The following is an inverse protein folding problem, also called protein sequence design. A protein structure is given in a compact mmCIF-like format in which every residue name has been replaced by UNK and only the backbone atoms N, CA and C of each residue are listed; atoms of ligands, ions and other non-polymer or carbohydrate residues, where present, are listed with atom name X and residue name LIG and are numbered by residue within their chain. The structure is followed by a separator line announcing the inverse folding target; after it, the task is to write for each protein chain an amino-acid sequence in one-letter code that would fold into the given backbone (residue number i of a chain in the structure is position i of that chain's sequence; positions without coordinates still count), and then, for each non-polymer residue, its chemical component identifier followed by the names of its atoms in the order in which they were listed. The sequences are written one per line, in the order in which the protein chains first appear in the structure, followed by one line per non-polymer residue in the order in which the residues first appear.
data_IF_191795024162
#
_entry.id   IF_191795024162
#
_cell.length_a   1.000
_cell.length_b   1.000
_cell.length_c   1.000
_cell.angle_alpha   90.00
_cell.angle_beta   90.00
_cell.angle_gamma   90.00
#
_symmetry.space_group_name_H-M   'P 1'
#
loop_
_entity.id
_entity.type
_entity.pdbx_description
1 polymer ?
#
# COMPACT_ATOMS: atom_id res chain seq x y z
N UNK A 1 33.56 4.13 -38.34
CA UNK A 1 33.29 3.54 -39.20
C UNK A 1 33.83 2.71 -39.11
N UNK A 2 32.89 1.08 -40.06
CA UNK A 2 33.01 -0.29 -40.04
C UNK A 2 32.19 -0.60 -41.37
N UNK A 3 33.19 -1.74 -41.59
CA UNK A 3 32.98 -2.11 -43.23
C UNK A 3 32.03 -3.32 -43.83
N UNK A 4 31.56 -3.22 -45.24
CA UNK A 4 30.35 -4.32 -45.03
C UNK A 4 30.72 -5.39 -45.82
N UNK A 5 29.99 -6.22 -45.31
CA UNK A 5 30.41 -7.68 -46.48
C UNK A 5 29.45 -8.91 -45.89
N UNK A 6 28.88 -9.79 -46.74
CA UNK A 6 28.67 -10.05 -48.18
C UNK A 6 27.62 -11.11 -48.42
N UNK A 7 26.95 -11.37 -49.10
CA UNK A 7 26.29 -11.96 -49.77
C UNK A 7 25.87 -13.93 -49.70
N UNK A 8 24.49 -14.14 -49.57
CA UNK A 8 23.74 -15.27 -50.18
C UNK A 8 22.69 -16.29 -49.32
N UNK A 9 22.07 -16.81 -49.67
CA UNK A 9 21.35 -17.01 -50.88
C UNK A 9 20.39 -17.98 -51.16
N UNK A 10 19.19 -17.42 -52.25
CA UNK A 10 18.23 -18.40 -53.10
C UNK A 10 17.30 -19.49 -52.00
N UNK A 11 16.30 -20.03 -51.65
CA UNK A 11 15.37 -20.95 -52.20
C UNK A 11 14.22 -20.65 -53.10
N UNK A 12 13.41 -21.21 -53.69
CA UNK A 12 12.26 -21.23 -54.58
C UNK A 12 11.03 -22.14 -54.13
N UNK A 13 10.24 -21.57 -53.80
CA UNK A 13 8.48 -22.23 -53.99
C UNK A 13 7.12 -21.67 -54.62
N UNK A 14 6.86 -21.61 -55.03
CA UNK A 14 5.91 -20.95 -56.24
C UNK A 14 4.42 -21.92 -55.65
N UNK A 15 3.36 -21.23 -55.85
CA UNK A 15 1.71 -21.96 -56.44
C UNK A 15 0.93 -22.35 -55.28
N UNK A 16 -0.19 -21.77 -54.84
CA UNK A 16 -1.30 -21.67 -55.78
C UNK A 16 -2.19 -20.62 -54.40
N UNK A 17 -2.98 -19.63 -55.43
CA UNK A 17 -3.98 -19.02 -55.00
C UNK A 17 -5.06 -19.37 -54.72
N UNK A 18 -5.82 -19.18 -53.34
CA UNK A 18 -7.73 -19.57 -52.97
C UNK A 18 -7.89 -18.21 -52.75
N UNK A 19 -8.98 -17.39 -53.83
CA UNK A 19 -9.49 -16.38 -54.09
C UNK A 19 -10.78 -16.57 -53.32
N UNK A 20 -10.51 -16.30 -51.45
CA UNK A 20 -12.05 -15.77 -50.67
C UNK A 20 -12.25 -14.40 -51.01
N UNK A 21 -13.15 -14.23 -51.22
CA UNK A 21 -14.22 -12.46 -51.44
C UNK A 21 -14.60 -12.68 -49.84
N UNK A 22 -14.20 -12.09 -49.07
CA UNK A 22 -14.70 -11.29 -48.41
C UNK A 22 -14.47 -9.59 -48.55
N UNK A 23 -15.95 -8.70 -48.45
CA UNK A 23 -15.89 -6.97 -48.07
C UNK A 23 -14.75 -6.46 -47.94
N UNK A 24 -14.75 -5.36 -48.47
CA UNK A 24 -14.15 -4.13 -47.93
C UNK A 24 -14.99 -3.57 -46.39
N UNK A 25 -15.21 -4.23 -45.47
CA UNK A 25 -16.07 -3.52 -44.54
C UNK A 25 -14.75 -1.60 -44.25
N UNK A 26 -15.28 -0.71 -44.44
CA UNK A 26 -14.72 0.36 -44.37
C UNK A 26 -15.26 0.50 -42.61
N UNK A 27 -13.96 -0.35 -41.79
CA UNK A 27 -13.66 0.28 -40.63
C UNK A 27 -13.05 1.22 -40.56
N UNK A 28 -13.51 2.33 -40.12
CA UNK A 28 -12.10 3.79 -39.66
C UNK A 28 -11.65 2.90 -38.79
N UNK A 29 -10.32 3.50 -38.83
CA UNK A 29 -9.25 3.62 -37.14
C UNK A 29 -9.99 4.36 -36.79
N UNK A 30 -10.85 3.81 -35.49
CA UNK A 30 -11.58 3.88 -34.11
C UNK A 30 -9.73 4.00 -33.67
N UNK A 31 -9.65 5.47 -33.32
CA UNK A 31 -8.02 5.36 -32.43
C UNK A 31 -8.26 4.93 -31.47
N UNK A 32 -8.11 3.70 -31.09
CA UNK A 32 -8.23 2.96 -29.67
C UNK A 32 -7.25 4.12 -28.99
N UNK A 33 -8.19 5.13 -27.78
CA UNK A 33 -7.20 5.68 -27.12
C UNK A 33 -5.98 4.67 -26.16
N UNK A 34 -4.97 5.81 -25.86
CA UNK A 34 -4.64 4.72 -24.87
C UNK A 34 -5.09 4.06 -23.89
N UNK A 35 -4.63 3.12 -23.21
CA UNK A 35 -5.31 2.87 -22.36
C UNK A 35 -4.42 3.48 -21.10
N UNK A 36 -5.42 4.25 -21.01
CA UNK A 36 -4.94 5.28 -19.48
C UNK A 36 -5.28 4.07 -18.34
N UNK A 37 -4.76 2.96 -17.98
CA UNK A 37 -4.72 2.19 -16.45
C UNK A 37 -4.75 3.65 -15.54
N UNK A 38 -6.03 4.06 -15.29
CA UNK A 38 -6.26 4.33 -14.47
C UNK A 38 -6.19 3.35 -13.53
N UNK A 39 -4.77 4.43 -11.95
CA UNK A 39 -4.33 3.70 -10.95
C UNK A 39 -5.79 3.17 -10.47
N UNK A 40 -5.95 1.35 -10.39
CA UNK A 40 -6.93 1.10 -9.46
C UNK A 40 -6.85 1.71 -8.64
N UNK A 41 -7.74 2.44 -7.83
CA UNK A 41 -7.99 3.01 -6.77
C UNK A 41 -7.60 2.43 -5.67
N UNK A 42 -6.64 2.39 -4.75
CA UNK A 42 -6.30 1.67 -3.60
C UNK A 42 -7.79 1.89 -2.29
N UNK A 43 -8.31 0.92 -2.13
CA UNK A 43 -9.43 0.86 -0.96
C UNK A 43 -9.28 1.53 -0.07
N UNK A 44 -10.31 2.89 -0.69
CA UNK A 44 -10.30 4.05 -0.11
C UNK A 44 -11.02 4.18 1.12
N UNK A 45 -10.22 4.60 2.06
CA UNK A 45 -10.54 4.19 3.46
C UNK A 45 -11.98 3.85 4.20
N UNK A 46 -11.74 2.52 4.88
CA UNK A 46 -12.40 2.35 6.12
C UNK A 46 -12.41 3.12 7.13
N UNK A 47 -12.54 4.38 7.27
CA UNK A 47 -12.44 5.04 8.36
C UNK A 47 -11.06 5.29 9.06
N UNK A 48 -10.02 5.54 8.51
CA UNK A 48 -8.66 5.95 9.14
C UNK A 48 -9.23 6.61 10.65
N UNK A 49 -8.53 6.40 11.75
CA UNK A 49 -8.68 7.23 12.55
C UNK A 49 -9.83 7.09 13.35
N UNK A 50 -10.67 6.09 13.03
CA UNK A 50 -12.00 5.70 13.71
C UNK A 50 -11.98 5.42 15.34
N UNK A 51 -13.26 5.63 15.91
CA UNK A 51 -13.12 6.10 17.43
C UNK A 51 -12.33 4.64 18.26
N UNK A 52 -11.86 4.85 19.57
CA UNK A 52 -10.85 4.00 20.48
C UNK A 52 -11.99 2.30 20.48
N UNK A 53 -13.04 2.65 20.37
CA UNK A 53 -14.20 1.51 20.25
C UNK A 53 -13.86 0.48 19.42
N UNK A 54 -12.91 0.65 17.90
CA UNK A 54 -12.54 -0.13 17.20
C UNK A 54 -10.97 -0.83 17.09
N UNK A 55 -10.76 -0.67 18.40
CA UNK A 55 -9.23 -0.92 19.00
C UNK A 55 -9.05 -1.51 19.75
N UNK A 56 -7.61 -3.06 19.56
CA UNK A 56 -7.21 -2.95 21.27
C UNK A 56 -6.57 -2.19 21.87
N UNK A 57 -7.16 -1.47 23.29
CA UNK A 57 -5.97 -1.00 23.74
C UNK A 57 -4.38 -1.81 23.75
N UNK A 58 -3.59 -1.01 23.84
CA UNK A 58 -2.02 -1.26 24.30
C UNK A 58 -1.34 -0.58 24.65
N UNK A 59 -0.21 -1.15 25.77
CA UNK A 59 0.34 -0.36 26.75
C UNK A 59 1.16 0.57 26.46
N UNK A 60 0.63 2.00 26.49
CA UNK A 60 1.65 2.92 26.21
C UNK A 60 3.49 2.74 26.72
N UNK A 61 4.58 2.94 25.65
CA UNK A 61 5.68 2.95 26.50
C UNK A 61 6.28 3.92 27.24
N UNK A 62 6.90 3.94 28.37
CA UNK A 62 7.28 5.23 29.07
C UNK A 62 8.43 6.05 28.35
N UNK A 63 7.95 6.74 28.25
CA UNK A 63 9.16 8.34 27.59
C UNK A 63 8.71 8.15 25.95
N UNK A 64 7.48 7.99 25.65
CA UNK A 64 7.02 8.32 24.41
C UNK A 64 6.90 9.93 23.88
N UNK A 65 7.92 10.68 23.50
CA UNK A 65 7.97 11.99 24.10
C UNK A 65 8.96 12.35 22.85
N UNK A 66 8.34 13.65 21.97
CA UNK A 66 8.91 14.37 21.10
C UNK A 66 8.37 15.63 20.50
N UNK A 67 9.00 16.28 19.27
CA UNK A 67 8.94 17.49 18.84
C UNK A 67 7.74 17.07 17.97
N UNK A 68 7.80 15.88 16.81
CA UNK A 68 6.56 15.75 15.96
C UNK A 68 5.43 14.23 16.13
N UNK A 69 4.46 14.12 16.45
CA UNK A 69 3.69 13.13 17.09
C UNK A 69 3.87 11.65 15.80
N UNK A 70 4.50 12.12 14.62
CA UNK A 70 4.61 11.21 13.93
C UNK A 70 5.93 10.89 13.62
N UNK A 71 6.73 11.33 14.56
CA UNK A 71 8.15 10.99 14.47
C UNK A 71 7.58 10.00 16.28
N UNK A 72 7.72 10.41 16.78
CA UNK A 72 7.35 9.64 18.05
C UNK A 72 6.23 8.16 17.60
N UNK A 73 5.64 8.40 17.03
CA UNK A 73 4.78 6.99 16.52
C UNK A 73 5.71 5.92 16.54
N UNK A 74 6.47 6.26 15.05
CA UNK A 74 7.65 5.78 14.50
C UNK A 74 8.71 5.04 15.07
N UNK A 75 8.91 6.04 16.17
CA UNK A 75 10.08 5.60 17.06
C UNK A 75 9.34 4.92 18.31
N UNK A 76 8.54 4.63 18.16
CA UNK A 76 7.68 3.78 19.29
C UNK A 76 7.00 2.16 18.75
N UNK A 77 6.39 2.63 17.72
CA UNK A 77 5.58 1.48 17.15
C UNK A 77 6.10 0.95 15.31
N UNK A 78 7.28 1.92 14.89
CA UNK A 78 7.81 1.88 13.80
C UNK A 78 8.43 0.17 13.60
N UNK A 79 9.05 -0.26 12.46
CA UNK A 79 10.09 -1.11 12.14
C UNK A 79 11.26 -0.68 12.50
N UNK A 80 11.98 -1.20 13.20
CA UNK A 80 13.16 -1.29 13.61
C UNK A 80 14.05 -2.23 12.55
N UNK A 81 13.78 -2.78 11.58
CA UNK A 81 14.20 -4.17 10.56
C UNK A 81 14.44 -3.23 9.18
N UNK A 82 14.76 -3.26 8.20
CA UNK A 82 14.97 -2.52 6.55
C UNK A 82 13.76 -3.61 5.72
N UNK A 83 12.71 -3.13 5.33
CA UNK A 83 11.56 -3.83 5.12
C UNK A 83 11.80 -5.08 4.02
N UNK A 84 11.39 -6.00 4.25
CA UNK A 84 11.57 -6.96 3.37
C UNK A 84 10.31 -6.98 2.80
N UNK A 85 10.49 -7.88 1.21
CA UNK A 85 9.63 -8.17 0.04
C UNK A 85 8.50 -7.04 -0.26
N UNK A 86 7.25 -6.85 0.58
CA UNK A 86 6.43 -6.03 -0.10
C UNK A 86 6.11 -5.38 1.57
N UNK A 87 6.97 -5.15 2.44
CA UNK A 87 6.47 -4.17 3.32
C UNK A 87 6.36 -2.99 3.00
N UNK A 88 5.01 -2.23 3.91
CA UNK A 88 4.91 -0.62 3.67
C UNK A 88 5.08 -0.42 4.89
N UNK A 89 5.26 0.84 5.31
CA UNK A 89 4.78 1.22 6.77
C UNK A 89 4.65 3.40 6.22
N UNK A 90 3.61 3.62 6.57
CA UNK A 90 2.99 4.96 6.64
C UNK A 90 2.52 5.62 7.73
N UNK A 91 3.37 6.47 8.24
CA UNK A 91 2.50 7.16 9.72
C UNK A 91 2.03 8.26 9.32
N UNK A 92 0.64 8.65 9.11
CA UNK A 92 -0.39 9.49 8.88
C UNK A 92 -1.08 10.82 10.52
N UNK A 93 -0.77 11.97 9.93
CA UNK A 93 -1.31 12.96 10.93
C UNK A 93 -2.83 13.24 10.56
N UNK A 94 -3.66 12.73 11.58
CA UNK A 94 -5.08 12.96 11.07
C UNK A 94 -5.59 14.17 11.68
N UNK A 95 -5.20 14.45 12.95
CA UNK A 95 -5.90 15.60 13.51
C UNK A 95 -4.63 16.23 14.49
N UNK A 96 -4.14 17.40 14.39
CA UNK A 96 -3.72 18.39 15.00
C UNK A 96 -4.36 19.34 15.42
N UNK A 97 -4.71 20.09 17.20
CA UNK A 97 -4.89 20.83 17.84
C UNK A 97 -3.52 21.61 18.97
N UNK A 98 -4.28 22.51 19.68
CA UNK A 98 -3.42 22.92 21.07
C UNK A 98 -3.46 21.90 22.06
N UNK A 99 -4.56 21.05 22.12
CA UNK A 99 -4.56 20.19 23.24
C UNK A 99 -4.52 18.64 22.98
N UNK A 100 -4.68 17.97 22.02
CA UNK A 100 -4.54 16.99 21.62
C UNK A 100 -3.91 16.84 19.78
N UNK A 101 -3.65 15.79 19.60
CA UNK A 101 -2.56 15.03 18.46
C UNK A 101 -3.44 13.39 18.32
N UNK A 102 -3.97 13.34 16.70
CA UNK A 102 -4.30 11.95 16.71
C UNK A 102 -3.23 11.53 15.33
N UNK A 103 -2.46 10.36 15.44
CA UNK A 103 -1.82 10.17 14.50
C UNK A 103 -2.13 8.77 13.82
N UNK A 104 -2.10 8.06 12.90
CA UNK A 104 -2.13 6.51 12.52
C UNK A 104 -1.03 6.24 11.85
N UNK A 105 -0.69 5.02 12.41
CA UNK A 105 0.94 4.72 12.12
C UNK A 105 -0.12 2.74 11.23
N UNK A 106 0.23 2.91 10.14
CA UNK A 106 -0.65 1.61 9.14
C UNK A 106 0.99 0.68 8.72
N UNK A 107 1.35 -0.07 8.94
CA UNK A 107 1.93 -1.39 8.47
C UNK A 107 1.52 -2.31 7.69
N UNK A 108 2.27 -2.77 6.47
CA UNK A 108 1.94 -3.94 5.70
C UNK A 108 2.65 -4.64 5.22
N UNK A 109 2.14 -6.10 4.75
CA UNK A 109 3.36 -6.51 4.24
C UNK A 109 4.11 -7.51 5.01
N UNK A 110 3.56 -7.53 6.22
CA UNK A 110 4.27 -8.23 7.30
C UNK A 110 4.65 -9.76 7.08
N UNK A 111 5.83 -9.85 6.83
CA UNK A 111 6.91 -11.40 7.17
C UNK A 111 6.04 -12.36 7.84
N UNK A 112 5.49 -12.24 8.87
CA UNK A 112 4.15 -13.01 9.61
C UNK A 112 3.46 -13.83 8.89
N UNK A 113 3.37 -15.62 9.28
CA UNK A 113 2.70 -16.38 8.76
C UNK A 113 1.23 -16.11 9.27
N UNK A 114 0.66 -14.95 9.60
CA UNK A 114 -0.68 -15.22 9.92
C UNK A 114 -1.09 -13.96 10.26
N UNK A 115 -0.20 -12.64 10.59
CA UNK A 115 -0.85 -11.14 10.07
C UNK A 115 -0.19 -10.51 8.94
N UNK A 116 -1.05 -10.07 8.37
CA UNK A 116 -0.72 -9.17 6.98
C UNK A 116 -0.26 -8.21 7.41
N UNK A 117 -0.84 -7.20 8.13
CA UNK A 117 -1.07 -5.66 8.67
C UNK A 117 -1.65 -5.22 10.20
N UNK A 118 -1.17 -4.49 10.45
CA UNK A 118 -0.84 -3.81 12.16
C UNK A 118 -1.62 -2.44 11.45
N UNK A 119 -2.45 -1.89 11.90
CA UNK A 119 -2.69 -0.63 12.22
C UNK A 119 -2.84 0.05 13.74
N UNK A 120 -1.77 0.93 13.84
CA UNK A 120 -1.78 1.68 15.41
C UNK A 120 -3.03 2.74 15.33
N UNK A 121 -3.31 3.28 16.35
CA UNK A 121 -4.15 4.50 16.76
C UNK A 121 -3.66 4.70 18.21
N UNK A 122 -2.96 6.49 17.94
CA UNK A 122 -2.46 7.47 18.42
C UNK A 122 -2.46 8.60 18.95
N UNK A 123 -3.20 8.37 20.34
CA UNK A 123 -3.31 9.76 20.74
C UNK A 123 -1.97 10.78 21.64
N UNK A 124 -2.29 11.61 21.22
CA UNK A 124 -1.07 12.33 22.26
C UNK A 124 -1.36 14.13 22.56
N UNK A 125 -0.99 14.33 23.45
CA UNK A 125 -1.31 15.26 24.26
C UNK A 125 0.02 16.65 24.76
N UNK A 126 -0.01 17.44 24.82
CA UNK A 126 1.29 18.16 25.19
C UNK A 126 1.98 18.22 26.45
N UNK A 127 3.27 18.16 25.85
CA UNK A 127 3.89 18.05 27.66
C UNK A 127 4.93 19.06 27.28
N UNK A 128 4.58 20.67 27.26
CA UNK A 128 5.78 21.45 27.30
C UNK A 128 5.97 21.80 26.24
N UNK A 129 6.84 21.88 25.55
CA UNK A 129 6.94 22.35 23.70
C UNK A 129 6.95 20.59 23.02
N UNK A 130 6.49 20.24 23.65
CA UNK A 130 6.42 19.00 22.79
C UNK A 130 5.25 17.68 23.03
N UNK A 131 5.00 16.83 22.45
CA UNK A 131 3.97 15.64 22.65
C UNK A 131 4.69 14.69 23.18
N UNK A 132 3.53 14.39 23.93
CA UNK A 132 3.53 13.06 24.52
C UNK A 132 2.55 11.76 24.15
N UNK A 133 2.72 10.30 23.85
CA UNK A 133 1.74 9.60 23.90
C UNK A 133 0.72 9.46 25.25
N UNK A 134 -0.41 9.92 24.98
CA UNK A 134 -1.50 9.33 26.07
C UNK A 134 -1.76 8.42 25.75
N UNK A 135 -2.43 7.71 24.98
CA UNK A 135 -3.20 5.94 24.41
C UNK A 135 -2.62 5.57 23.41
N UNK A 136 -2.95 4.46 23.26
CA UNK A 136 -2.22 3.80 22.37
C UNK A 136 -3.61 2.70 21.71
N UNK A 137 -3.99 2.04 20.58
CA UNK A 137 -4.87 0.82 20.34
C UNK A 137 -4.19 0.16 19.09
N UNK A 138 -4.28 -0.77 19.02
CA UNK A 138 -3.99 -1.55 17.87
C UNK A 138 -5.01 -2.24 16.85
N UNK A 139 -5.76 -2.36 15.87
CA UNK A 139 -6.33 -3.33 15.21
C UNK A 139 -4.85 -4.22 14.04
N UNK A 140 -5.62 -5.37 13.38
CA UNK A 140 -4.64 -6.02 12.66
C UNK A 140 -5.43 -6.56 11.75
N UNK A 141 -5.03 -6.74 10.29
CA UNK A 141 -5.41 -7.80 9.26
C UNK A 141 -4.63 -8.89 8.55
N UNK A 142 -5.68 -9.57 8.89
CA UNK A 142 -4.75 -11.06 8.98
C UNK A 142 -4.24 -11.61 7.25
N UNK A 143 -3.41 -12.63 7.28
CA UNK A 143 -3.38 -13.24 5.94
C UNK A 143 -4.40 -13.82 5.48
N UNK A 144 -4.59 -14.43 3.81
CA UNK A 144 -5.49 -14.85 3.30
C UNK A 144 -5.64 -16.25 3.80
N UNK A 145 -6.96 -16.63 4.53
CA UNK A 145 -7.39 -17.68 6.01
C UNK A 145 -7.14 -17.85 6.44
N UNK A 146 -6.28 -16.84 7.34
CA UNK A 146 -5.89 -16.96 8.88
C UNK A 146 -6.54 -15.92 9.92
N UNK A 147 -7.81 -15.82 9.47
CA UNK A 147 -9.13 -14.86 10.19
C UNK A 147 -9.58 -13.57 9.34
N UNK A 148 -9.67 -12.96 9.60
CA UNK A 148 -10.32 -11.49 8.86
C UNK A 148 -9.28 -10.95 7.93
N UNK A 149 -9.82 -10.61 6.55
CA UNK A 149 -8.67 -9.86 6.00
C UNK A 149 -9.08 -8.29 5.88
N UNK A 150 -10.13 -7.80 6.78
CA UNK A 150 -10.81 -6.42 6.97
C UNK A 150 -9.85 -5.96 8.11
N UNK A 151 -9.75 -4.83 8.30
CA UNK A 151 -8.78 -4.12 9.37
C UNK A 151 -10.09 -4.46 11.14
N UNK A 152 -9.60 -5.43 11.73
CA UNK A 152 -10.60 -5.99 13.16
C UNK A 152 -9.06 -5.73 14.65
N UNK A 153 -10.12 -6.45 15.22
CA UNK A 153 -9.46 -6.73 16.73
C UNK A 153 -9.38 -8.11 16.68
N UNK A 154 -9.87 -8.64 15.96
CA UNK A 154 -9.86 -10.42 15.73
C UNK A 154 -8.45 -11.04 15.90
N UNK A 155 -8.33 -11.58 16.25
CA UNK A 155 -6.54 -12.68 16.68
C UNK A 155 -6.92 -13.42 15.25
N UNK A 156 -5.71 -13.33 14.76
CA UNK A 156 -5.11 -14.19 13.46
C UNK A 156 -5.03 -15.54 14.08
N UNK A 157 -4.60 -16.98 12.77
CA UNK A 157 -5.02 -18.03 13.35
C UNK A 157 -3.82 -18.69 12.07
#
# INVERSE_FOLDING_TARGET
MLKTYLLSALTTGTLMMALVACQPSTTTPETVPPATEEPTPAPEDENIGSDRAAYSEIPVPEGAVGAEPTEVALATFGSTEPGEGNFEEEAELIEQTDDQALVVLTQTGLADDSVNGTRYRLEFVPEGDQWRLDWAGQQVRCQQGRGSQEWGTELCS
#
